data_IF_132924555407
#
_entry.id   IF_132924555407
#
_cell.length_a   1.000
_cell.length_b   1.000
_cell.length_c   1.000
_cell.angle_alpha   90.00
_cell.angle_beta   90.00
_cell.angle_gamma   90.00
#
_symmetry.space_group_name_H-M   'P 1'
#
loop_
_entity.id
_entity.type
_entity.pdbx_description
1 polymer ?
#
# COMPACT_ATOMS: atom_id res chain seq x y z
N UNK A 1 -15.50 -21.74 62.10
CA UNK A 1 -14.62 -20.44 62.00
C UNK A 1 -13.33 -20.23 61.31
N UNK A 2 -12.90 -21.85 61.11
CA UNK A 2 -12.06 -22.38 59.46
C UNK A 2 -12.60 -21.48 58.75
N UNK A 3 -13.40 -22.43 57.91
CA UNK A 3 -13.60 -21.93 56.79
C UNK A 3 -14.16 -20.93 56.31
N UNK A 4 -14.35 -19.77 58.05
CA UNK A 4 -14.78 -18.44 57.17
C UNK A 4 -13.63 -17.68 57.28
N UNK A 5 -12.79 -18.43 57.93
CA UNK A 5 -11.37 -17.38 57.95
C UNK A 5 -10.67 -17.69 56.78
N UNK A 6 -10.85 -18.86 56.21
CA UNK A 6 -10.14 -19.23 54.57
C UNK A 6 -11.02 -18.44 53.48
N UNK A 7 -12.36 -18.61 54.11
CA UNK A 7 -13.10 -17.83 52.73
C UNK A 7 -12.65 -16.06 52.53
N UNK A 8 -12.38 -15.18 54.06
CA UNK A 8 -12.31 -14.10 53.74
C UNK A 8 -10.88 -13.67 53.98
N UNK A 9 -9.78 -14.35 54.74
CA UNK A 9 -8.26 -13.51 54.72
C UNK A 9 -7.23 -14.85 54.12
N UNK A 10 -7.95 -16.13 53.54
CA UNK A 10 -7.19 -17.31 52.62
C UNK A 10 -5.71 -17.56 53.58
N UNK A 11 -5.21 -18.11 52.94
CA UNK A 11 -3.81 -19.26 53.54
C UNK A 11 -2.55 -18.95 52.64
N UNK A 12 -1.93 -18.18 53.02
CA UNK A 12 -0.46 -18.25 52.33
C UNK A 12 0.22 -19.91 52.79
N UNK A 13 0.90 -20.81 52.37
CA UNK A 13 1.01 -22.41 52.69
C UNK A 13 2.59 -22.59 51.15
N UNK A 14 3.11 -22.86 51.74
CA UNK A 14 4.14 -23.80 51.13
C UNK A 14 4.15 -25.24 50.98
N UNK A 15 3.02 -25.53 51.40
CA UNK A 15 2.74 -26.88 50.99
C UNK A 15 2.51 -27.41 49.92
N UNK A 16 1.45 -26.79 49.04
CA UNK A 16 1.11 -26.64 47.70
C UNK A 16 2.19 -27.01 46.43
N UNK A 17 3.79 -25.84 46.93
CA UNK A 17 4.39 -26.47 45.42
C UNK A 17 5.09 -27.15 45.65
N UNK A 18 5.10 -28.44 46.12
CA UNK A 18 5.23 -29.74 45.78
C UNK A 18 4.39 -30.21 45.26
N UNK A 19 3.03 -30.27 45.42
CA UNK A 19 1.58 -31.01 44.78
C UNK A 19 1.78 -30.00 43.49
N UNK A 20 2.23 -28.93 43.18
CA UNK A 20 1.64 -28.14 41.80
C UNK A 20 2.96 -28.52 40.96
N UNK A 21 3.97 -28.32 41.51
CA UNK A 21 5.04 -29.41 40.18
C UNK A 21 5.24 -30.62 40.31
N UNK A 22 4.51 -31.38 41.02
CA UNK A 22 4.08 -33.27 40.64
C UNK A 22 3.25 -32.90 40.19
N UNK A 23 1.96 -32.36 39.72
CA UNK A 23 1.02 -32.53 38.95
C UNK A 23 1.43 -31.97 37.66
N UNK A 24 2.48 -30.93 38.08
CA UNK A 24 3.13 -30.73 36.40
C UNK A 24 3.89 -31.16 35.59
N UNK A 25 4.58 -32.13 36.59
CA UNK A 25 5.52 -33.01 35.97
C UNK A 25 5.07 -34.28 35.78
N UNK A 26 3.81 -34.46 36.46
CA UNK A 26 2.76 -35.79 35.99
C UNK A 26 2.34 -35.51 33.99
N UNK A 27 1.93 -34.09 33.72
CA UNK A 27 1.72 -33.77 32.46
C UNK A 27 2.86 -33.79 31.44
N UNK A 28 4.08 -33.49 32.44
CA UNK A 28 5.27 -33.12 31.46
C UNK A 28 6.30 -33.34 32.45
N UNK A 29 7.75 -34.62 32.66
CA UNK A 29 8.09 -34.23 33.00
C UNK A 29 9.49 -33.53 32.86
N UNK A 30 9.53 -32.84 31.91
CA UNK A 30 10.73 -31.59 31.66
C UNK A 30 10.08 -30.54 31.84
N UNK A 31 8.86 -30.45 32.70
CA UNK A 31 8.60 -28.77 32.88
C UNK A 31 8.43 -28.44 34.40
N UNK A 32 8.85 -27.33 34.98
CA UNK A 32 8.78 -27.36 36.44
C UNK A 32 8.42 -26.09 36.19
N UNK A 33 7.85 -25.49 37.39
CA UNK A 33 7.23 -24.33 38.22
C UNK A 33 7.88 -23.82 39.44
N UNK A 34 8.50 -22.73 39.20
CA UNK A 34 9.26 -22.29 40.58
C UNK A 34 8.17 -21.25 41.14
N UNK A 35 7.67 -21.35 42.27
CA UNK A 35 7.02 -20.51 42.95
C UNK A 35 7.58 -19.70 43.87
N UNK A 36 6.81 -18.33 44.14
CA UNK A 36 7.39 -17.64 44.85
C UNK A 36 6.39 -17.80 46.40
N UNK A 37 4.96 -17.45 46.26
CA UNK A 37 4.21 -17.75 48.01
C UNK A 37 3.12 -18.07 46.61
N UNK A 38 2.43 -19.25 47.41
CA UNK A 38 0.89 -20.01 47.20
C UNK A 38 0.26 -18.94 48.32
N UNK A 39 -1.26 -18.39 48.10
CA UNK A 39 -2.38 -18.21 48.24
C UNK A 39 -3.16 -19.20 47.95
N UNK A 40 -3.97 -19.56 48.97
CA UNK A 40 -4.86 -20.43 49.18
C UNK A 40 -6.34 -19.72 50.02
N UNK A 41 -7.60 -19.32 49.00
CA UNK A 41 -8.79 -18.56 49.45
C UNK A 41 -10.34 -19.59 48.85
N UNK A 42 -10.93 -19.97 49.67
CA UNK A 42 -12.04 -20.67 49.45
C UNK A 42 -13.26 -19.48 49.31
N UNK A 43 -13.75 -19.71 48.36
CA UNK A 43 -15.23 -19.14 47.65
C UNK A 43 -16.20 -19.74 47.62
N UNK A 44 -16.99 -19.35 49.03
CA UNK A 44 -17.98 -20.22 49.80
C UNK A 44 -19.28 -20.16 48.91
N UNK A 45 -19.78 -18.74 47.82
CA UNK A 45 -20.35 -18.28 47.27
C UNK A 45 -20.31 -19.49 46.22
N UNK A 46 -18.94 -19.76 45.40
CA UNK A 46 -19.35 -20.25 44.05
C UNK A 46 -19.04 -21.25 44.25
N UNK A 47 -18.41 -21.78 45.48
CA UNK A 47 -18.25 -23.57 46.02
C UNK A 47 -16.64 -23.22 45.10
N UNK A 48 -16.20 -22.97 45.26
CA UNK A 48 -14.65 -22.86 44.67
C UNK A 48 -13.26 -22.97 45.63
N UNK A 49 -12.33 -23.75 45.61
CA UNK A 49 -10.73 -23.10 45.78
C UNK A 49 -10.04 -22.73 44.92
N UNK A 50 -9.89 -21.31 44.95
CA UNK A 50 -9.36 -20.26 44.53
C UNK A 50 -7.61 -20.71 44.62
N UNK A 51 -6.36 -20.99 44.43
CA UNK A 51 -4.98 -21.05 44.37
C UNK A 51 -4.33 -20.23 43.33
N UNK A 52 -3.76 -19.23 44.04
CA UNK A 52 -2.94 -17.95 43.75
C UNK A 52 -1.47 -18.11 43.97
N UNK A 53 -0.81 -17.53 42.50
CA UNK A 53 0.64 -17.69 43.00
C UNK A 53 1.40 -16.78 42.03
N UNK A 54 2.29 -15.81 42.84
CA UNK A 54 2.68 -14.75 42.03
C UNK A 54 3.85 -14.49 42.06
N UNK A 55 4.85 -13.94 41.03
CA UNK A 55 6.27 -13.93 40.55
C UNK A 55 7.13 -15.38 40.52
N UNK A 56 6.03 -16.12 39.90
CA UNK A 56 6.45 -17.69 39.68
C UNK A 56 7.64 -18.05 37.99
N UNK A 57 8.05 -18.48 38.23
CA UNK A 57 9.38 -19.13 36.55
C UNK A 57 8.54 -20.28 36.01
N UNK A 58 8.03 -21.06 34.98
CA UNK A 58 7.78 -21.93 34.35
C UNK A 58 9.45 -22.18 33.17
N UNK A 59 9.87 -23.61 33.83
CA UNK A 59 10.63 -23.84 33.15
C UNK A 59 10.59 -24.50 32.16
N UNK A 60 11.45 -25.05 31.32
CA UNK A 60 11.05 -26.28 29.97
C UNK A 60 12.33 -26.51 29.82
N UNK A 61 12.89 -27.78 30.66
CA UNK A 61 14.66 -28.24 30.71
C UNK A 61 15.32 -26.53 31.07
N UNK A 62 16.12 -25.73 30.35
CA UNK A 62 17.02 -24.72 30.40
C UNK A 62 16.36 -23.81 30.36
N UNK A 63 15.14 -23.51 29.37
CA UNK A 63 14.35 -22.14 28.63
C UNK A 63 13.16 -21.84 29.83
N UNK A 64 13.01 -21.02 30.31
CA UNK A 64 12.18 -20.09 31.30
C UNK A 64 11.28 -19.08 30.67
N UNK A 65 9.78 -18.95 31.40
CA UNK A 65 9.20 -18.07 30.97
C UNK A 65 8.61 -17.15 32.42
N UNK A 66 9.20 -15.81 32.18
CA UNK A 66 8.70 -15.21 33.68
C UNK A 66 6.91 -15.08 33.97
N UNK A 67 6.20 -15.49 35.04
CA UNK A 67 4.77 -15.08 35.26
C UNK A 67 4.23 -14.49 36.28
N UNK A 68 3.36 -13.34 36.16
CA UNK A 68 3.22 -12.47 37.22
C UNK A 68 2.60 -12.79 38.01
N UNK A 69 1.55 -13.99 37.33
CA UNK A 69 0.89 -14.52 38.34
C UNK A 69 0.35 -15.80 37.50
N UNK A 70 -0.49 -16.83 38.58
CA UNK A 70 -1.27 -18.49 37.87
C UNK A 70 -2.09 -18.25 39.17
N UNK A 71 -3.52 -18.13 38.65
CA UNK A 71 -4.91 -18.65 39.50
C UNK A 71 -5.61 -19.53 38.75
N UNK A 72 -5.81 -20.66 39.79
CA UNK A 72 -6.28 -22.15 39.53
C UNK A 72 -7.68 -22.15 40.10
N UNK A 73 -9.04 -21.99 39.46
CA UNK A 73 -9.80 -22.35 40.33
C UNK A 73 -10.37 -23.80 40.27
N UNK A 74 -10.56 -24.21 41.56
CA UNK A 74 -10.92 -25.91 41.22
C UNK A 74 -12.68 -25.80 42.50
N UNK A 75 -13.32 -26.68 41.64
CA UNK A 75 -14.76 -27.28 42.08
C UNK A 75 -14.21 -27.46 43.57
N UNK A 76 -15.16 -27.56 44.72
CA UNK A 76 -15.12 -28.01 46.29
C UNK A 76 -15.58 -28.77 46.48
N UNK A 77 -16.45 -29.62 45.77
CA UNK A 77 -17.05 -30.69 45.90
C UNK A 77 -16.47 -31.83 45.39
N UNK A 78 -15.52 -32.03 43.96
CA UNK A 78 -14.79 -32.90 43.32
C UNK A 78 -13.61 -32.68 44.17
N UNK A 79 -13.15 -31.66 44.69
CA UNK A 79 -11.94 -31.91 45.42
C UNK A 79 -11.75 -32.83 46.56
N UNK A 80 -12.94 -32.14 47.19
CA UNK A 80 -13.31 -33.27 48.65
C UNK A 80 -13.28 -35.13 47.96
N UNK A 81 -14.86 -35.01 46.89
CA UNK A 81 -14.20 -36.25 46.71
C UNK A 81 -12.88 -37.03 45.62
N UNK A 82 -11.90 -36.28 45.57
CA UNK A 82 -10.72 -36.33 45.04
C UNK A 82 -11.36 -36.79 43.25
N UNK A 83 -12.29 -36.23 42.83
CA UNK A 83 -12.36 -36.38 41.43
C UNK A 83 -11.34 -34.73 40.91
N UNK A 84 -11.16 -35.42 39.43
CA UNK A 84 -10.56 -33.65 38.77
C UNK A 84 -11.28 -32.68 38.75
N UNK A 85 -11.09 -31.85 39.57
CA UNK A 85 -11.65 -30.59 40.08
C UNK A 85 -11.04 -29.25 39.33
N UNK A 86 -10.19 -29.16 38.49
CA UNK A 86 -10.09 -28.26 37.76
C UNK A 86 -11.08 -27.20 37.18
N UNK A 87 -11.43 -26.32 37.45
CA UNK A 87 -12.69 -25.20 36.33
C UNK A 87 -12.34 -24.14 35.45
N UNK A 88 -10.66 -24.03 36.03
CA UNK A 88 -10.54 -22.50 35.52
C UNK A 88 -8.83 -22.74 35.42
N UNK A 89 -7.95 -22.06 34.61
CA UNK A 89 -6.59 -22.00 34.97
C UNK A 89 -6.48 -21.02 33.91
N UNK A 90 -6.22 -19.64 35.06
CA UNK A 90 -5.96 -18.54 34.71
C UNK A 90 -4.06 -18.06 34.65
N UNK A 91 -3.61 -17.74 33.37
CA UNK A 91 -1.43 -17.56 33.77
C UNK A 91 -2.02 -16.29 32.78
N UNK A 92 -1.18 -15.50 33.95
CA UNK A 92 -0.26 -14.09 33.26
C UNK A 92 1.30 -14.38 33.14
N UNK A 93 1.91 -13.47 32.22
CA UNK A 93 3.47 -13.31 32.31
C UNK A 93 3.93 -12.07 32.41
N UNK A 94 5.33 -11.76 33.22
CA UNK A 94 5.69 -10.75 32.60
C UNK A 94 6.24 -10.22 31.89
N UNK A 95 6.42 -8.96 31.43
CA UNK A 95 7.07 -8.79 29.77
C UNK A 95 8.43 -9.37 29.55
N UNK A 96 8.03 -10.30 29.27
CA UNK A 96 9.33 -11.74 28.62
C UNK A 96 10.10 -11.20 27.22
N UNK A 97 11.20 -11.56 26.96
CA UNK A 97 11.55 -11.35 25.46
C UNK A 97 11.04 -12.19 24.27
N UNK A 98 10.89 -12.02 23.31
CA UNK A 98 10.24 -12.96 22.32
C UNK A 98 10.99 -13.87 22.20
N UNK A 99 12.49 -13.99 22.32
CA UNK A 99 12.92 -14.78 22.24
C UNK A 99 12.99 -15.65 23.09
N UNK A 100 13.32 -15.87 24.36
CA UNK A 100 12.56 -16.76 25.52
C UNK A 100 11.37 -17.17 25.45
N UNK A 101 10.69 -16.69 24.92
CA UNK A 101 9.07 -17.60 24.88
C UNK A 101 9.48 -18.45 23.87
N UNK A 102 9.99 -17.97 22.07
CA UNK A 102 10.04 -19.01 21.16
C UNK A 102 10.63 -19.64 21.38
N UNK A 103 12.21 -19.75 22.40
CA UNK A 103 12.77 -20.76 22.78
C UNK A 103 12.62 -21.81 23.46
N UNK A 104 11.30 -21.46 24.64
CA UNK A 104 10.57 -22.40 25.29
C UNK A 104 9.55 -22.83 24.55
N UNK A 105 9.16 -22.37 23.82
CA UNK A 105 8.39 -22.77 22.79
C UNK A 105 8.71 -24.45 21.97
N UNK A 106 9.76 -23.93 21.29
CA UNK A 106 10.88 -24.65 20.61
C UNK A 106 11.08 -26.04 21.24
N UNK A 107 11.06 -26.06 22.31
CA UNK A 107 11.72 -26.87 23.59
C UNK A 107 10.69 -27.84 23.67
N UNK A 108 9.34 -27.36 23.66
CA UNK A 108 8.32 -27.64 24.73
C UNK A 108 7.72 -28.71 23.27
N UNK A 109 7.83 -28.04 21.80
CA UNK A 109 7.22 -28.84 20.68
C UNK A 109 7.49 -28.42 19.16
N UNK A 110 9.39 -29.06 19.26
CA UNK A 110 9.97 -28.40 18.16
C UNK A 110 9.72 -28.98 16.84
N UNK A 111 8.87 -27.50 16.02
CA UNK A 111 8.58 -27.82 14.28
C UNK A 111 9.21 -26.77 13.72
N UNK A 112 9.97 -27.15 12.78
CA UNK A 112 10.79 -26.83 11.57
C UNK A 112 10.30 -25.21 11.20
N UNK A 113 9.14 -25.01 10.68
CA UNK A 113 8.56 -24.55 10.24
C UNK A 113 8.62 -22.99 11.16
N UNK A 114 7.82 -23.61 12.49
CA UNK A 114 7.82 -22.25 13.57
C UNK A 114 9.33 -21.87 13.87
N UNK A 115 10.23 -22.92 14.23
CA UNK A 115 11.34 -22.81 14.35
C UNK A 115 11.83 -21.09 13.08
N UNK A 116 11.59 -21.50 11.65
CA UNK A 116 12.36 -20.76 10.79
C UNK A 116 11.49 -19.50 10.62
N UNK A 117 9.79 -19.34 10.86
CA UNK A 117 9.21 -18.26 11.79
C UNK A 117 9.83 -17.39 12.41
N UNK A 118 9.79 -18.45 13.67
CA UNK A 118 10.67 -17.62 14.61
C UNK A 118 12.05 -16.82 14.74
N UNK A 119 12.85 -17.26 13.96
CA UNK A 119 14.30 -17.01 13.57
C UNK A 119 13.95 -15.57 13.09
N UNK A 120 12.92 -15.28 12.34
CA UNK A 120 12.66 -14.11 11.65
C UNK A 120 12.54 -12.66 12.43
N UNK A 121 12.09 -13.13 13.79
CA UNK A 121 12.09 -12.22 14.90
C UNK A 121 13.58 -12.14 15.58
N UNK A 122 13.84 -11.09 15.32
CA UNK A 122 15.29 -10.77 16.18
C UNK A 122 15.11 -10.31 17.24
N UNK A 123 14.52 -9.55 17.70
CA UNK A 123 14.16 -8.94 18.74
C UNK A 123 12.37 -8.26 19.35
N UNK A 124 12.27 -8.17 20.64
CA UNK A 124 11.00 -7.36 20.87
C UNK A 124 10.55 -8.44 22.35
N UNK A 125 8.96 -7.61 23.28
CA UNK A 125 9.01 -8.12 24.25
C UNK A 125 7.66 -8.40 23.97
N UNK A 126 7.22 -9.16 25.02
CA UNK A 126 5.50 -9.96 24.80
C UNK A 126 4.96 -9.80 26.11
N UNK A 127 4.10 -9.25 26.63
CA UNK A 127 3.02 -9.71 28.00
C UNK A 127 2.00 -10.27 27.04
N UNK A 128 1.85 -11.46 27.71
CA UNK A 128 0.57 -12.55 27.62
C UNK A 128 -0.51 -12.70 29.37
N UNK A 129 -1.46 -13.09 28.57
CA UNK A 129 -2.53 -13.69 29.44
C UNK A 129 -3.39 -14.14 28.68
N UNK A 130 -3.14 -16.15 29.79
CA UNK A 130 -3.99 -17.15 29.16
C UNK A 130 -5.09 -17.63 29.94
N UNK A 131 -6.42 -18.03 29.76
CA UNK A 131 -7.27 -18.71 30.41
C UNK A 131 -7.98 -19.23 29.81
N UNK A 132 -8.02 -20.80 30.39
CA UNK A 132 -8.43 -22.05 30.28
C UNK A 132 -9.91 -22.29 30.95
N UNK A 133 -10.91 -22.37 30.43
CA UNK A 133 -12.50 -23.39 31.12
C UNK A 133 -12.19 -24.33 30.73
N UNK A 134 -12.50 -25.52 31.46
CA UNK A 134 -12.58 -26.47 31.48
C UNK A 134 -14.15 -27.05 31.56
N UNK A 135 -14.77 -27.88 30.62
CA UNK A 135 -15.95 -28.95 30.76
C UNK A 135 -16.05 -29.24 31.92
N UNK A 136 -17.25 -28.95 32.73
CA UNK A 136 -17.37 -29.81 34.17
C UNK A 136 -17.90 -31.26 33.73
N UNK A 137 -18.45 -31.76 32.49
CA UNK A 137 -18.75 -32.99 32.05
C UNK A 137 -17.36 -33.84 31.49
N UNK A 138 -16.75 -32.79 30.69
CA UNK A 138 -15.82 -33.63 30.01
C UNK A 138 -14.42 -32.84 29.96
N UNK A 139 -12.79 -32.99 30.75
CA UNK A 139 -11.98 -31.69 30.78
C UNK A 139 -11.26 -32.01 29.62
N UNK A 140 -11.24 -33.10 28.86
CA UNK A 140 -10.36 -33.24 27.34
C UNK A 140 -11.23 -32.17 26.55
N UNK A 141 -12.81 -31.28 26.85
CA UNK A 141 -13.11 -30.58 25.92
C UNK A 141 -12.83 -29.06 26.90
N UNK A 142 -11.79 -28.41 26.63
CA UNK A 142 -11.81 -26.99 27.24
C UNK A 142 -11.61 -25.80 26.19
N UNK A 143 -12.32 -24.34 26.88
CA UNK A 143 -12.25 -23.55 25.65
C UNK A 143 -10.95 -22.70 26.27
N UNK A 144 -10.07 -22.27 25.45
CA UNK A 144 -9.24 -21.07 25.66
C UNK A 144 -9.07 -19.35 24.90
N UNK A 145 -8.88 -18.42 25.95
CA UNK A 145 -8.43 -17.24 25.34
C UNK A 145 -7.17 -17.02 25.79
N UNK A 146 -6.55 -16.35 25.42
CA UNK A 146 -4.82 -15.92 25.24
C UNK A 146 -4.96 -14.32 24.65
N UNK A 147 -4.53 -13.56 25.22
CA UNK A 147 -4.68 -11.95 25.01
C UNK A 147 -3.01 -11.66 25.59
N UNK A 148 -3.07 -10.29 24.84
CA UNK A 148 -1.22 -10.04 25.10
C UNK A 148 -1.19 -9.25 24.23
N UNK A 149 0.10 -8.73 24.55
CA UNK A 149 0.79 -7.47 23.70
C UNK A 149 2.54 -7.32 23.25
N UNK A 150 2.29 -7.30 21.59
CA UNK A 150 3.74 -7.20 21.63
C UNK A 150 4.62 -5.44 21.48
N UNK A 151 5.38 -5.73 21.98
CA UNK A 151 6.69 -4.29 22.04
C UNK A 151 7.71 -4.20 21.23
N UNK A 152 8.23 -3.04 20.34
CA UNK A 152 9.37 -3.19 20.09
C UNK A 152 9.92 -4.28 19.30
N UNK A 153 9.13 -5.33 18.60
CA UNK A 153 9.57 -5.94 18.08
C UNK A 153 10.36 -5.80 16.96
N UNK A 154 11.20 -6.37 16.23
CA UNK A 154 11.86 -6.35 14.54
C UNK A 154 11.81 -7.61 14.13
N UNK A 155 11.38 -7.75 12.86
CA UNK A 155 11.12 -8.90 12.05
C UNK A 155 12.39 -8.79 10.75
N UNK A 156 12.81 -9.61 10.41
CA UNK A 156 13.70 -10.16 9.01
C UNK A 156 12.58 -10.32 8.28
N UNK A 157 11.96 -10.07 7.03
CA UNK A 157 10.89 -10.52 5.98
C UNK A 157 12.17 -11.39 5.24
N UNK A 158 11.70 -12.56 4.42
CA UNK A 158 12.68 -12.99 3.24
C UNK A 158 12.49 -11.98 1.70
N UNK A 159 13.85 -11.07 1.34
CA UNK A 159 14.28 -10.37 0.69
C UNK A 159 14.81 -9.06 1.38
N UNK A 160 15.06 -9.55 2.81
CA UNK A 160 15.88 -8.20 3.27
C UNK A 160 15.05 -7.10 3.93
N UNK A 161 13.65 -7.48 3.68
CA UNK A 161 13.15 -5.83 4.10
C UNK A 161 13.29 -6.09 5.81
N UNK A 162 13.94 -5.46 6.66
CA UNK A 162 13.60 -5.34 7.83
C UNK A 162 12.18 -4.23 8.33
N UNK A 163 11.49 -4.97 8.95
CA UNK A 163 10.18 -4.06 10.09
C UNK A 163 10.98 -4.37 11.24
N UNK A 164 10.73 -2.85 11.90
CA UNK A 164 10.84 -2.11 12.83
C UNK A 164 9.92 -1.64 13.52
N UNK A 165 10.16 -1.67 14.65
CA UNK A 165 9.31 -0.99 15.82
C UNK A 165 7.73 -1.16 15.75
N UNK A 166 7.56 -2.92 15.96
CA UNK A 166 5.96 -3.42 16.06
C UNK A 166 5.52 -3.49 17.11
N UNK A 167 4.50 -2.97 16.95
CA UNK A 167 3.63 -3.15 18.03
C UNK A 167 1.84 -3.36 17.78
N UNK A 168 1.41 -4.41 18.90
CA UNK A 168 -0.05 -4.53 18.73
C UNK A 168 -0.60 -5.47 19.87
N UNK A 169 -1.39 -5.20 20.04
CA UNK A 169 -2.13 -6.26 21.01
C UNK A 169 -2.89 -7.15 20.31
N UNK A 170 -3.15 -8.36 20.45
CA UNK A 170 -4.04 -9.74 20.42
C UNK A 170 -5.05 -10.48 20.98
N UNK A 171 -5.56 -10.85 20.30
CA UNK A 171 -6.49 -11.46 21.46
C UNK A 171 -6.78 -13.21 20.19
N UNK A 172 -6.98 -14.07 20.91
CA UNK A 172 -7.05 -15.15 20.07
C UNK A 172 -7.94 -16.16 20.91
N UNK A 173 -8.90 -16.88 20.40
CA UNK A 173 -9.74 -17.19 21.01
C UNK A 173 -10.39 -18.45 20.29
N UNK A 174 -10.16 -19.95 20.11
CA UNK A 174 -10.74 -20.80 19.48
C UNK A 174 -10.09 -20.53 18.17
N UNK A 175 -10.71 -20.90 16.97
CA UNK A 175 -9.92 -20.38 15.84
C UNK A 175 -9.80 -19.36 14.76
N UNK A 176 -9.95 -18.22 15.97
CA UNK A 176 -10.20 -16.30 15.60
C UNK A 176 -8.78 -15.97 16.16
N UNK A 177 -8.44 -14.98 15.34
CA UNK A 177 -7.22 -14.13 16.15
C UNK A 177 -7.42 -12.52 15.60
N UNK A 178 -7.44 -12.39 16.54
CA UNK A 178 -7.38 -10.71 16.34
C UNK A 178 -6.31 -9.88 16.73
N UNK A 179 -5.65 -9.12 16.01
CA UNK A 179 -4.80 -8.06 16.12
C UNK A 179 -5.57 -6.40 15.96
N UNK A 180 -4.88 -5.43 16.93
CA UNK A 180 -5.63 -4.71 17.17
C UNK A 180 -4.26 -3.77 17.26
N UNK A 181 -4.68 -2.11 17.00
CA UNK A 181 -3.64 -1.10 17.64
C UNK A 181 -2.38 -1.54 16.82
N UNK A 182 -1.98 -2.05 15.83
CA UNK A 182 -0.71 -2.65 15.02
C UNK A 182 0.17 -1.60 14.59
N UNK A 183 1.13 -0.95 14.87
CA UNK A 183 2.04 0.00 14.19
C UNK A 183 3.39 -1.04 13.96
N UNK A 184 3.78 -0.20 12.87
CA UNK A 184 5.09 -1.08 12.77
C UNK A 184 5.77 -0.22 11.49
N UNK A 185 7.29 -0.10 11.31
CA UNK A 185 7.78 0.62 10.77
C UNK A 185 8.49 0.47 9.11
N UNK A 186 8.27 0.51 8.47
CA UNK A 186 9.67 0.06 7.23
C UNK A 186 10.28 1.28 6.75
N UNK A 187 11.46 1.01 6.86
CA UNK A 187 12.88 2.00 6.40
C UNK A 187 12.07 3.31 6.95
N UNK A 188 10.99 4.34 6.21
CA UNK A 188 11.02 5.71 7.04
C UNK A 188 9.49 5.85 6.90
N UNK A 189 8.57 5.00 6.64
CA UNK A 189 7.32 4.80 6.72
C UNK A 189 6.59 3.91 7.65
N UNK A 190 5.71 5.06 8.49
CA UNK A 190 5.06 4.50 9.59
C UNK A 190 3.58 4.41 9.39
N UNK A 191 3.43 2.55 9.48
CA UNK A 191 2.14 2.38 9.25
C UNK A 191 1.46 1.96 10.32
N UNK A 192 0.00 2.13 10.19
CA UNK A 192 -0.97 1.72 11.12
C UNK A 192 -2.05 1.10 10.99
N UNK A 193 -2.76 0.09 11.83
CA UNK A 193 -3.68 -0.34 11.55
C UNK A 193 -4.49 -0.67 12.48
N UNK A 194 -5.42 -0.45 12.68
CA UNK A 194 -6.72 -0.52 13.65
C UNK A 194 -6.79 -1.92 13.91
N UNK A 195 -7.32 -3.15 13.06
CA UNK A 195 -7.66 -3.99 13.15
C UNK A 195 -7.23 -5.24 12.07
N UNK A 196 -6.43 -6.10 12.05
CA UNK A 196 -6.64 -7.10 11.14
C UNK A 196 -7.06 -8.30 12.04
N UNK A 197 -7.69 -9.48 11.30
CA UNK A 197 -8.55 -10.40 11.98
C UNK A 197 -8.07 -11.83 11.22
N UNK A 198 -7.66 -12.55 11.87
CA UNK A 198 -7.45 -14.22 10.88
C UNK A 198 -8.32 -14.94 11.52
N UNK A 199 -9.53 -15.45 10.61
CA UNK A 199 -10.76 -16.68 11.43
C UNK A 199 -10.13 -18.46 10.45
N UNK A 200 -9.91 -18.80 11.34
CA UNK A 200 -9.79 -20.58 10.83
C UNK A 200 -11.26 -21.15 10.77
N UNK A 201 -11.57 -21.62 9.31
CA UNK A 201 -12.91 -22.56 9.37
C UNK A 201 -12.17 -23.03 8.42
N UNK A 202 -12.73 -25.05 8.80
CA UNK A 202 -12.11 -25.95 8.29
C UNK A 202 -10.29 -25.54 8.24
N UNK A 203 -10.34 -26.12 6.66
CA UNK A 203 -9.14 -25.90 6.29
C UNK A 203 -8.23 -24.38 5.62
N UNK A 204 -8.72 -23.42 6.11
CA UNK A 204 -8.84 -22.19 5.35
C UNK A 204 -8.60 -21.02 6.21
N UNK A 205 -7.02 -20.28 6.09
CA UNK A 205 -7.66 -18.94 6.80
C UNK A 205 -7.82 -17.71 6.68
N UNK A 206 -9.13 -17.33 6.64
CA UNK A 206 -9.71 -16.05 6.12
C UNK A 206 -9.14 -14.83 6.95
N UNK A 207 -7.83 -14.04 6.35
CA UNK A 207 -7.46 -12.67 6.66
C UNK A 207 -8.18 -11.34 6.11
N UNK A 208 -8.27 -10.64 6.88
CA UNK A 208 -8.88 -9.68 7.14
C UNK A 208 -8.21 -8.40 7.63
N UNK A 209 -7.83 -7.21 6.83
CA UNK A 209 -7.17 -6.04 7.66
C UNK A 209 -7.61 -4.45 6.82
N UNK A 210 -6.30 -3.73 7.56
CA UNK A 210 -7.02 -2.41 6.68
C UNK A 210 -4.88 -2.16 7.28
N UNK A 211 -4.19 -1.50 6.26
CA UNK A 211 -2.92 -0.69 6.79
C UNK A 211 -3.07 0.60 6.11
N UNK A 212 -2.46 1.87 7.10
CA UNK A 212 -2.51 3.15 6.92
C UNK A 212 -1.50 3.43 7.21
N UNK A 213 -0.99 4.34 6.60
CA UNK A 213 0.72 5.19 6.38
C UNK A 213 0.16 6.93 6.72
N UNK A 214 0.54 7.34 7.65
CA UNK A 214 0.68 9.28 7.73
C UNK A 214 1.33 9.38 6.40
N UNK A 215 1.26 10.44 5.86
CA UNK A 215 1.92 11.44 5.28
C UNK A 215 3.71 11.38 5.55
N UNK A 216 4.73 10.53 4.88
CA UNK A 216 6.02 10.64 5.35
C UNK A 216 6.54 10.98 4.11
N UNK A 217 7.87 11.68 4.02
CA UNK A 217 8.61 11.31 2.87
C UNK A 217 8.97 9.97 2.69
N UNK A 218 9.30 9.68 1.48
CA UNK A 218 9.58 8.22 1.18
C UNK A 218 10.00 8.59 -0.30
N UNK A 219 11.83 7.58 -0.70
CA UNK A 219 11.77 7.54 -1.92
C UNK A 219 10.59 6.73 -2.87
N UNK A 220 10.52 6.46 -3.90
CA UNK A 220 9.38 5.74 -4.57
C UNK A 220 10.27 4.40 -4.74
N UNK A 221 11.71 4.46 -4.79
CA UNK A 221 11.98 3.11 -4.72
C UNK A 221 11.82 1.95 -3.63
N UNK A 222 11.34 2.43 -2.58
CA UNK A 222 11.21 2.24 -0.84
C UNK A 222 10.11 1.68 -1.40
N UNK A 223 9.00 1.73 -2.13
CA UNK A 223 7.99 1.58 -2.08
C UNK A 223 8.09 -0.10 -3.25
N UNK A 224 8.74 0.42 -4.57
CA UNK A 224 8.77 -0.50 -5.39
C UNK A 224 9.82 -2.00 -4.86
N UNK A 225 10.49 -1.49 -3.40
CA UNK A 225 11.21 -2.84 -3.10
C UNK A 225 10.08 -3.75 -2.70
N UNK A 226 9.62 -3.32 -2.21
CA UNK A 226 8.31 -4.81 -1.50
C UNK A 226 7.18 -5.11 -2.40
N UNK A 227 7.45 -4.49 -3.49
CA UNK A 227 7.03 -5.03 -4.57
C UNK A 227 7.35 -6.02 -6.20
N UNK A 228 8.98 -5.96 -5.40
CA UNK A 228 9.87 -6.47 -6.28
C UNK A 228 9.75 -5.80 -7.63
N UNK A 229 9.92 -4.78 -8.12
CA UNK A 229 8.85 -3.97 -9.34
C UNK A 229 10.10 -2.73 -9.22
N UNK A 230 10.40 -2.82 -10.53
CA UNK A 230 11.48 -1.93 -11.12
C UNK A 230 10.66 -0.61 -12.01
N UNK A 231 10.51 0.76 -11.44
CA UNK A 231 9.88 1.65 -12.41
C UNK A 231 10.98 2.50 -12.66
N UNK A 232 11.74 2.64 -13.70
CA UNK A 232 12.76 3.04 -14.41
C UNK A 232 12.05 4.93 -14.67
N UNK A 233 10.87 5.01 -14.94
CA UNK A 233 10.05 6.39 -15.48
C UNK A 233 9.97 7.02 -14.50
N UNK A 234 9.68 6.60 -12.77
CA UNK A 234 9.92 7.91 -11.68
C UNK A 234 11.31 8.33 -11.21
N UNK A 235 11.81 8.94 -11.09
CA UNK A 235 12.79 9.42 -10.50
C UNK A 235 12.96 9.29 -8.78
N UNK A 236 14.18 9.01 -8.47
CA UNK A 236 13.98 8.25 -6.74
C UNK A 236 14.26 9.59 -6.17
N UNK A 237 13.69 10.78 -5.91
CA UNK A 237 13.58 12.02 -5.15
C UNK A 237 12.78 11.67 -4.03
N UNK A 238 12.46 12.06 -2.90
CA UNK A 238 11.45 12.49 -1.93
C UNK A 238 10.23 12.43 -2.79
N UNK A 239 9.08 11.75 -2.15
CA UNK A 239 7.46 12.44 -1.97
C UNK A 239 7.36 12.25 -0.69
N UNK A 240 6.04 13.42 -0.60
CA UNK A 240 5.66 13.47 1.16
C UNK A 240 3.82 12.22 0.12
N UNK A 241 4.62 11.03 0.89
CA UNK A 241 3.53 10.08 0.67
C UNK A 241 2.21 9.69 1.69
N UNK A 242 1.03 9.39 1.83
CA UNK A 242 0.11 9.15 2.39
C UNK A 242 -0.66 8.19 2.16
N UNK A 243 -0.81 6.65 2.33
CA UNK A 243 -1.48 6.04 2.14
C UNK A 243 -2.64 5.29 3.13
N UNK A 244 -3.74 4.62 2.03
CA UNK A 244 -4.94 3.69 2.87
C UNK A 244 -5.49 2.90 2.50
N UNK A 245 -4.50 1.29 2.85
CA UNK A 245 -5.46 0.09 2.18
C UNK A 245 -6.11 -0.60 2.98
N UNK A 246 -7.48 -1.57 2.50
CA UNK A 246 -7.66 -2.73 2.95
C UNK A 246 -7.23 -4.15 1.91
N UNK A 247 -7.14 -5.26 2.44
CA UNK A 247 -6.95 -5.94 2.10
C UNK A 247 -7.82 -7.08 2.84
N UNK A 248 -8.15 -8.27 2.04
CA UNK A 248 -8.42 -10.02 2.74
C UNK A 248 -8.04 -10.69 1.23
N UNK A 249 -8.10 -12.26 1.98
CA UNK A 249 -7.61 -13.38 1.45
C UNK A 249 -7.76 -14.33 2.50
N UNK A 250 -7.46 -15.39 1.61
CA UNK A 250 -7.53 -16.60 1.95
C UNK A 250 -6.04 -17.51 1.81
N UNK A 251 -5.96 -18.39 2.96
CA UNK A 251 -4.67 -19.03 2.90
C UNK A 251 -5.26 -20.61 3.08
N UNK A 252 -5.23 -21.72 1.72
CA UNK A 252 -5.71 -22.55 2.04
C UNK A 252 -4.55 -23.48 2.95
N UNK A 253 -5.37 -24.75 2.84
CA UNK A 253 -4.13 -25.83 3.09
C UNK A 253 -2.74 -26.19 2.77
N UNK A 254 -2.46 -26.02 1.31
CA UNK A 254 -0.83 -25.66 0.73
C UNK A 254 -0.45 -24.87 1.32
N UNK A 255 -0.82 -23.77 2.10
CA UNK A 255 -0.38 -22.63 2.27
C UNK A 255 -0.41 -21.08 0.91
N UNK A 256 -1.30 -21.77 -0.12
CA UNK A 256 -1.49 -20.73 -1.05
C UNK A 256 -2.49 -19.46 -1.02
N UNK A 257 -1.97 -18.49 -1.33
CA UNK A 257 -3.21 -17.05 -1.18
C UNK A 257 -3.68 -17.10 -2.46
N UNK A 258 -5.24 -17.40 -1.94
CA UNK A 258 -6.06 -17.75 -2.85
C UNK A 258 -7.29 -16.17 -2.67
N UNK A 259 -8.23 -15.54 -3.18
CA UNK A 259 -9.08 -14.45 -3.19
C UNK A 259 -8.71 -13.34 -2.49
N UNK A 260 -7.45 -13.04 -3.34
CA UNK A 260 -6.91 -11.52 -2.48
C UNK A 260 -8.16 -10.87 -3.18
N UNK A 261 -8.49 -9.28 -2.38
CA UNK A 261 -9.17 -8.64 -2.65
C UNK A 261 -8.44 -7.46 -2.05
N UNK A 262 -7.76 -6.44 -2.83
CA UNK A 262 -7.01 -5.29 -2.24
C UNK A 262 -6.95 -4.22 -2.90
N UNK A 263 -8.46 -3.10 -1.85
CA UNK A 263 -7.72 -1.59 -2.22
C UNK A 263 -7.21 -0.71 -1.43
N UNK A 264 -6.47 0.06 -2.25
CA UNK A 264 -5.53 1.40 -1.98
C UNK A 264 -5.73 2.46 -2.54
N UNK A 265 -5.57 3.45 -2.03
CA UNK A 265 -6.16 4.81 -1.72
C UNK A 265 -4.38 5.47 -1.47
N UNK A 266 -3.72 5.94 -2.65
CA UNK A 266 -2.05 6.27 -2.07
C UNK A 266 -2.38 8.27 -2.62
N UNK A 267 -1.92 9.12 -1.62
CA UNK A 267 -2.16 10.40 -1.79
C UNK A 267 -0.71 10.91 -2.13
N UNK A 268 -0.39 11.18 -2.90
CA UNK A 268 1.25 11.98 -3.30
C UNK A 268 1.27 13.56 -3.36
N UNK A 269 2.10 14.04 -2.50
CA UNK A 269 2.41 15.62 -3.16
C UNK A 269 3.06 15.98 -4.61
N UNK A 270 4.54 15.51 -4.53
CA UNK A 270 5.30 15.65 -5.74
C UNK A 270 5.78 14.12 -6.42
N UNK A 271 5.78 14.00 -7.67
CA UNK A 271 6.37 12.83 -8.38
C UNK A 271 7.12 13.49 -9.71
N UNK A 272 8.27 12.91 -9.63
CA UNK A 272 9.11 13.43 -10.57
C UNK A 272 9.50 12.54 -12.00
N UNK A 273 9.20 12.34 -13.31
CA UNK A 273 9.01 11.93 -14.29
C UNK A 273 10.68 11.61 -14.58
N UNK A 274 10.97 10.28 -14.51
CA UNK A 274 12.80 10.56 -15.04
C UNK A 274 13.17 10.96 -16.20
N UNK A 275 14.41 12.05 -16.21
CA UNK A 275 14.85 12.44 -17.16
C UNK A 275 15.37 11.80 -18.45
N UNK A 276 15.59 10.79 -18.30
CA UNK A 276 15.61 9.64 -19.30
C UNK A 276 14.22 9.45 -20.61
N UNK A 277 12.99 9.81 -19.75
CA UNK A 277 11.99 9.85 -20.46
C UNK A 277 11.06 11.78 -21.12
N UNK A 278 11.16 12.07 -19.18
CA UNK A 278 10.61 13.58 -20.04
C UNK A 278 11.81 14.18 -18.48
N UNK A 279 12.51 15.38 -18.87
CA UNK A 279 13.19 15.93 -18.48
C UNK A 279 12.64 17.03 -17.34
N UNK A 280 11.41 17.88 -18.18
CA UNK A 280 10.50 18.87 -18.09
C UNK A 280 8.89 18.81 -16.92
N UNK A 281 8.60 17.46 -16.93
CA UNK A 281 7.24 17.24 -16.17
C UNK A 281 7.16 17.10 -14.70
N UNK A 282 6.79 16.91 -14.10
CA UNK A 282 6.13 15.95 -12.87
C UNK A 282 4.49 16.35 -12.42
N UNK A 283 4.60 15.43 -11.67
CA UNK A 283 3.21 15.33 -11.23
C UNK A 283 2.68 15.57 -9.24
N UNK A 284 1.81 16.44 -9.81
CA UNK A 284 1.26 17.32 -7.94
C UNK A 284 -0.06 16.84 -7.70
N UNK A 285 -0.22 16.83 -6.33
CA UNK A 285 -1.42 16.81 -5.63
C UNK A 285 -2.11 15.37 -6.58
N UNK A 286 -1.31 14.57 -6.35
CA UNK A 286 -1.58 13.14 -7.21
C UNK A 286 -2.61 12.16 -6.17
N UNK A 287 -3.63 11.27 -6.95
CA UNK A 287 -4.42 10.52 -6.15
C UNK A 287 -4.04 9.30 -6.90
N UNK A 288 -3.61 8.29 -6.47
CA UNK A 288 -3.83 6.40 -7.07
C UNK A 288 -4.67 5.74 -6.41
N UNK A 289 -5.89 5.82 -7.31
CA UNK A 289 -6.44 4.19 -6.29
C UNK A 289 -6.58 3.34 -7.07
N UNK A 290 -6.32 1.87 -6.39
CA UNK A 290 -6.26 0.54 -6.69
C UNK A 290 -6.74 -0.35 -6.18
N UNK A 291 -7.38 -0.70 -7.26
CA UNK A 291 -8.62 -1.91 -7.10
C UNK A 291 -7.91 -3.52 -7.52
N UNK A 292 -8.14 -4.56 -6.67
CA UNK A 292 -7.34 -5.79 -6.91
C UNK A 292 -8.57 -6.86 -5.98
N UNK A 293 -9.36 -7.48 -7.05
CA UNK A 293 -9.92 -9.13 -7.25
C UNK A 293 -10.20 -9.63 -7.74
N UNK A 294 -10.49 -11.00 -7.82
CA UNK A 294 -10.72 -11.76 -9.22
C UNK A 294 -9.71 -12.00 -10.12
N UNK A 295 -8.30 -11.33 -10.12
CA UNK A 295 -7.24 -11.27 -10.69
C UNK A 295 -7.60 -10.50 -11.69
N UNK A 296 -8.53 -9.50 -11.42
CA UNK A 296 -8.37 -8.27 -11.87
C UNK A 296 -8.27 -6.84 -11.53
N UNK A 297 -7.08 -6.42 -12.25
CA UNK A 297 -6.44 -4.88 -11.36
C UNK A 297 -7.32 -3.79 -12.46
N UNK A 298 -7.19 -2.42 -11.42
CA UNK A 298 -7.89 -1.21 -11.82
C UNK A 298 -6.75 -0.70 -11.11
N UNK A 299 -6.58 0.79 -11.80
CA UNK A 299 -5.39 1.86 -10.88
C UNK A 299 -6.54 2.68 -11.88
N UNK A 300 -6.50 3.64 -10.86
CA UNK A 300 -7.01 5.40 -11.59
C UNK A 300 -5.73 6.39 -10.85
N UNK A 301 -5.35 6.67 -11.51
CA UNK A 301 -4.29 8.34 -11.15
C UNK A 301 -5.39 9.68 -11.77
N UNK A 302 -5.08 10.33 -10.29
CA UNK A 302 -6.07 11.36 -10.88
C UNK A 302 -4.59 12.27 -9.66
N UNK A 303 -4.10 13.57 -11.36
CA UNK A 303 -3.13 14.33 -10.49
C UNK A 303 -2.87 15.39 -11.45
N UNK A 304 -2.42 16.99 -11.11
CA UNK A 304 -1.69 17.90 -11.42
C UNK A 304 -0.67 17.54 -12.12
N UNK A 305 0.32 18.20 -13.37
CA UNK A 305 1.04 18.06 -13.88
C UNK A 305 1.84 19.61 -13.85
N UNK A 306 2.93 19.46 -13.93
CA UNK A 306 3.54 21.02 -14.02
C UNK A 306 4.78 20.93 -14.95
N UNK A 307 5.52 21.94 -15.70
CA UNK A 307 6.59 21.75 -16.43
C UNK A 307 7.75 22.23 -15.51
N UNK A 308 8.88 21.96 -15.17
CA UNK A 308 10.19 22.14 -14.24
C UNK A 308 10.04 24.03 -14.08
N UNK A 309 9.99 24.29 -14.91
CA UNK A 309 10.20 25.73 -15.22
C UNK A 309 9.04 26.62 -15.09
N UNK A 310 8.41 26.18 -14.57
CA UNK A 310 6.91 27.02 -14.48
C UNK A 310 6.82 27.40 -12.74
N UNK A 311 6.95 28.89 -12.87
CA UNK A 311 6.36 29.87 -11.42
C UNK A 311 4.99 29.53 -11.46
N UNK A 312 4.46 28.36 -10.66
CA UNK A 312 2.93 28.66 -10.32
C UNK A 312 2.43 29.49 -9.75
N UNK A 313 1.94 30.93 -10.73
CA UNK A 313 1.60 31.75 -10.22
C UNK A 313 -0.13 32.12 -10.62
N UNK A 314 -0.77 31.09 -11.12
CA UNK A 314 -2.12 31.43 -11.16
C UNK A 314 -3.32 30.35 -10.65
N UNK A 315 -4.06 30.36 -10.01
CA UNK A 315 -5.18 29.37 -9.88
C UNK A 315 -5.97 29.21 -11.12
N UNK A 316 -5.55 29.57 -12.21
CA UNK A 316 -6.75 29.40 -13.70
C UNK A 316 -5.46 28.42 -14.60
N UNK A 317 -4.67 28.19 -14.22
CA UNK A 317 -3.65 27.13 -14.93
C UNK A 317 -4.07 25.64 -14.52
N UNK A 318 -5.24 25.17 -14.87
CA UNK A 318 -5.48 23.67 -14.59
C UNK A 318 -4.57 22.81 -15.88
N UNK A 319 -3.87 22.25 -15.19
CA UNK A 319 -2.88 20.78 -16.06
C UNK A 319 -3.43 19.90 -15.52
N UNK A 320 -4.32 19.06 -15.72
CA UNK A 320 -4.71 18.01 -15.30
C UNK A 320 -4.61 16.50 -15.97
N UNK A 321 -4.17 15.59 -15.57
CA UNK A 321 -4.25 14.07 -15.80
C UNK A 321 -4.72 12.77 -15.25
N UNK A 322 -5.45 12.18 -15.61
CA UNK A 322 -6.55 11.14 -15.58
C UNK A 322 -5.84 10.27 -16.41
N UNK A 323 -5.58 8.93 -15.85
CA UNK A 323 -4.70 7.60 -16.27
C UNK A 323 -5.57 6.59 -15.88
N UNK A 324 -6.25 5.96 -16.16
CA UNK A 324 -7.09 4.78 -15.89
C UNK A 324 -5.91 3.71 -16.52
N UNK A 325 -5.65 2.49 -15.49
CA UNK A 325 -4.51 1.04 -16.19
C UNK A 325 -5.54 -0.09 -15.86
N UNK A 326 -6.13 -0.92 -16.53
CA UNK A 326 -6.76 -2.69 -16.83
C UNK A 326 -6.29 -3.32 -16.57
N UNK A 327 -6.39 -4.73 -16.13
CA UNK A 327 -5.81 -5.91 -16.44
C UNK A 327 -6.75 -6.64 -15.99
N UNK A 328 -7.18 -7.49 -17.12
CA UNK A 328 -7.74 -9.06 -16.42
C UNK A 328 -6.85 -10.11 -16.57
N UNK A 329 -7.27 -11.22 -15.79
CA UNK A 329 -6.61 -12.08 -16.23
C UNK A 329 -5.74 -12.64 -17.54
N UNK A 330 -4.66 -13.10 -17.13
CA UNK A 330 -4.01 -13.76 -18.83
C UNK A 330 -4.13 -12.25 -20.28
N UNK A 331 -4.85 -10.93 -19.75
CA UNK A 331 -4.98 -9.79 -20.71
C UNK A 331 -3.93 -9.18 -20.62
N UNK A 332 -3.38 -7.99 -21.59
CA UNK A 332 -2.32 -7.23 -21.58
C UNK A 332 -3.08 -5.71 -20.68
N UNK A 333 -2.30 -4.83 -19.85
CA UNK A 333 -2.97 -3.81 -19.64
C UNK A 333 -3.20 -3.21 -20.83
N UNK A 334 -4.76 -2.78 -20.19
CA UNK A 334 -5.29 -1.62 -21.17
C UNK A 334 -5.26 -0.21 -20.52
N UNK A 335 -4.45 0.86 -21.31
CA UNK A 335 -4.02 2.25 -20.40
C UNK A 335 -4.91 3.19 -21.56
N UNK A 336 -5.81 3.96 -20.75
CA UNK A 336 -6.26 4.99 -20.88
C UNK A 336 -6.15 5.93 -20.24
N UNK A 337 -5.63 7.60 -20.95
CA UNK A 337 -5.17 8.51 -20.45
C UNK A 337 -6.01 9.94 -20.94
N UNK A 338 -6.38 10.67 -19.79
CA UNK A 338 -7.40 12.39 -20.44
C UNK A 338 -5.96 13.03 -19.73
N UNK A 339 -5.64 13.86 -20.46
CA UNK A 339 -4.82 15.17 -20.39
C UNK A 339 -5.37 16.23 -20.50
N UNK A 340 -5.47 17.39 -19.61
CA UNK A 340 -6.48 18.44 -20.02
C UNK A 340 -5.43 19.53 -19.68
N UNK A 341 -5.65 20.49 -19.99
CA UNK A 341 -4.62 21.86 -20.15
C UNK A 341 -5.28 22.94 -20.28
N UNK A 342 -6.21 23.73 -19.61
CA UNK A 342 -7.14 24.88 -20.01
C UNK A 342 -6.05 26.10 -20.33
N UNK A 343 -5.45 26.58 -20.10
CA UNK A 343 -4.32 27.39 -21.08
C UNK A 343 -3.22 27.74 -19.94
N UNK A 344 -2.55 27.29 -20.92
CA UNK A 344 -0.82 27.58 -20.45
C UNK A 344 -0.09 28.00 -21.13
N UNK A 345 1.10 28.98 -20.80
CA UNK A 345 2.42 29.66 -21.23
C UNK A 345 3.13 28.80 -22.01
N UNK A 346 3.99 28.43 -22.37
CA UNK A 346 5.03 27.43 -23.10
C UNK A 346 6.09 28.76 -23.39
N UNK A 347 7.48 28.59 -23.87
CA UNK A 347 8.26 28.94 -24.40
C UNK A 347 8.29 27.91 -25.62
N UNK A 348 8.33 28.75 -26.36
CA UNK A 348 8.65 28.02 -27.91
C UNK A 348 10.03 27.13 -28.13
N UNK A 349 10.97 27.69 -27.24
CA UNK A 349 12.12 26.13 -27.07
C UNK A 349 11.96 25.37 -26.17
N UNK A 350 11.27 25.38 -25.41
CA UNK A 350 10.86 23.95 -24.51
C UNK A 350 9.80 23.47 -25.23
N UNK A 351 8.65 23.61 -26.11
CA UNK A 351 7.36 23.07 -27.20
C UNK A 351 9.14 22.39 -28.47
N UNK A 352 10.27 22.97 -28.81
CA UNK A 352 10.79 22.59 -29.89
C UNK A 352 11.34 21.58 -29.14
N UNK A 353 11.50 21.59 -28.06
CA UNK A 353 12.69 20.48 -27.03
C UNK A 353 11.18 18.88 -27.17
N UNK A 354 10.16 19.41 -26.84
CA UNK A 354 9.34 18.36 -26.44
C UNK A 354 9.39 17.49 -27.81
N UNK A 355 8.51 18.11 -28.98
CA UNK A 355 8.22 17.51 -30.26
C UNK A 355 9.36 17.52 -30.95
N UNK A 356 10.89 17.23 -30.85
CA UNK A 356 11.86 17.56 -31.93
C UNK A 356 11.76 18.72 -33.12
N UNK A 357 10.81 19.74 -32.76
CA UNK A 357 10.73 20.75 -34.15
C UNK A 357 11.87 21.42 -34.07
N UNK A 358 11.98 22.04 -35.24
CA UNK A 358 13.46 22.40 -35.72
C UNK A 358 13.34 23.75 -35.55
N UNK A 359 14.50 24.03 -34.52
CA UNK A 359 14.42 25.42 -33.90
C UNK A 359 13.79 26.57 -35.19
N UNK A 360 14.15 26.54 -36.00
CA UNK A 360 14.10 27.44 -36.74
C UNK A 360 12.66 28.12 -37.82
N UNK A 361 11.73 27.16 -36.94
CA UNK A 361 10.21 27.30 -37.04
C UNK A 361 9.63 28.26 -36.40
N UNK A 362 10.31 28.62 -34.92
CA UNK A 362 10.09 29.14 -34.08
C UNK A 362 11.09 30.09 -33.34
N UNK A 363 10.90 31.44 -33.69
CA UNK A 363 11.65 32.18 -32.94
C UNK A 363 11.73 32.14 -30.86
N UNK A 364 11.68 32.19 -30.52
CA UNK A 364 11.74 32.75 -28.89
C UNK A 364 10.62 33.49 -28.79
N UNK A 365 9.42 32.97 -28.13
CA UNK A 365 8.42 33.55 -28.38
C UNK A 365 7.55 32.64 -26.77
N UNK A 366 6.35 33.43 -26.41
CA UNK A 366 5.61 33.02 -25.46
C UNK A 366 4.41 32.17 -26.24
N UNK A 367 4.24 31.03 -26.04
CA UNK A 367 3.25 30.27 -26.88
C UNK A 367 1.77 29.96 -25.79
N UNK A 368 0.66 30.57 -25.90
CA UNK A 368 -0.43 30.43 -25.03
C UNK A 368 -0.98 29.08 -26.09
N UNK A 369 -1.61 27.94 -24.73
CA UNK A 369 -2.15 27.24 -25.58
C UNK A 369 -3.47 26.23 -24.55
N UNK A 370 -4.24 25.55 -25.18
CA UNK A 370 -5.42 24.78 -24.27
C UNK A 370 -5.30 23.71 -24.94
N UNK A 371 -5.50 22.74 -24.45
CA UNK A 371 -5.63 21.28 -24.91
C UNK A 371 -6.42 19.90 -24.11
N UNK A 372 -7.48 19.29 -24.74
CA UNK A 372 -7.63 18.11 -23.96
C UNK A 372 -7.66 16.71 -25.27
N UNK A 373 -6.90 16.11 -24.53
CA UNK A 373 -6.31 14.63 -25.17
C UNK A 373 -6.48 13.44 -24.38
N UNK A 374 -6.69 12.78 -25.31
CA UNK A 374 -7.69 10.83 -24.87
C UNK A 374 -6.31 10.17 -25.86
N UNK A 375 -5.37 9.79 -24.84
CA UNK A 375 -4.62 8.62 -25.09
C UNK A 375 -4.85 7.57 -24.78
N UNK A 376 -4.69 6.18 -25.48
CA UNK A 376 -4.95 4.86 -25.24
C UNK A 376 -4.02 4.05 -25.67
N UNK A 377 -3.88 2.63 -25.18
CA UNK A 377 -3.03 1.60 -25.51
C UNK A 377 -2.82 0.70 -24.62
N UNK A 378 -2.22 -0.31 -25.24
CA UNK A 378 -2.11 -1.65 -24.29
C UNK A 378 -0.49 -2.14 -24.13
N UNK A 379 -0.55 -2.60 -22.93
CA UNK A 379 1.19 -3.03 -22.60
C UNK A 379 1.09 -4.26 -22.15
N UNK A 380 1.74 -4.90 -23.20
CA UNK A 380 2.34 -6.54 -23.05
C UNK A 380 2.75 -7.19 -21.71
N UNK A 381 2.96 -8.38 -21.71
CA UNK A 381 3.76 -8.77 -20.21
C UNK A 381 5.53 -7.81 -20.31
N UNK A 382 5.45 -7.64 -21.52
CA UNK A 382 6.90 -7.06 -21.27
C UNK A 382 7.10 -5.50 -21.60
N UNK A 383 6.13 -5.24 -20.84
CA UNK A 383 5.73 -3.13 -20.88
C UNK A 383 5.93 -2.67 -22.78
N UNK A 384 5.44 -3.87 -23.78
CA UNK A 384 5.84 -2.85 -24.89
C UNK A 384 4.35 -2.53 -25.60
N UNK A 385 4.44 -1.13 -25.69
CA UNK A 385 2.94 -0.61 -26.13
C UNK A 385 2.47 -0.71 -27.57
N UNK A 386 1.54 -1.23 -27.22
CA UNK A 386 0.67 -1.67 -28.99
C UNK A 386 -0.46 -1.16 -28.96
N UNK A 387 -1.26 -1.07 -30.10
CA UNK A 387 -2.23 -0.11 -30.25
C UNK A 387 -2.40 0.94 -29.71
N UNK A 388 -1.33 2.17 -29.92
CA UNK A 388 -1.35 3.32 -29.65
C UNK A 388 -2.98 3.89 -30.12
N UNK A 389 -3.56 4.66 -29.50
CA UNK A 389 -4.39 5.80 -30.47
C UNK A 389 -4.36 7.05 -29.69
N UNK A 390 -4.04 7.83 -30.55
CA UNK A 390 -4.37 9.58 -29.48
C UNK A 390 -5.20 10.66 -30.54
N UNK A 391 -6.47 11.00 -29.69
CA UNK A 391 -7.15 11.90 -30.00
C UNK A 391 -7.00 12.88 -29.26
N UNK A 392 -6.41 14.62 -30.25
CA UNK A 392 -6.38 15.57 -29.57
C UNK A 392 -6.75 17.31 -29.67
N UNK A 393 -7.49 17.33 -28.68
CA UNK A 393 -8.10 19.01 -29.44
C UNK A 393 -7.10 20.22 -28.82
N UNK A 394 -6.72 20.76 -29.87
CA UNK A 394 -5.37 21.93 -29.15
C UNK A 394 -5.99 23.18 -29.32
N UNK A 395 -5.73 24.13 -29.04
CA UNK A 395 -6.30 25.51 -29.71
C UNK A 395 -5.42 26.52 -29.24
N UNK A 396 -4.66 27.29 -30.03
CA UNK A 396 -3.56 28.03 -30.07
C UNK A 396 -3.79 29.50 -29.83
N UNK A 397 -2.81 30.35 -28.97
CA UNK A 397 -3.72 32.26 -29.30
C UNK A 397 -2.54 32.53 -29.60
N UNK A 398 -2.09 33.21 -31.35
CA UNK A 398 -1.06 33.90 -31.23
C UNK A 398 0.54 33.44 -31.33
N UNK A 399 0.37 32.45 -31.69
CA UNK A 399 1.09 31.83 -32.46
C UNK A 399 2.21 32.09 -34.14
N UNK A 400 3.32 32.45 -33.79
CA UNK A 400 4.13 33.03 -34.77
C UNK A 400 5.55 32.28 -35.41
N UNK A 401 4.84 31.70 -36.54
CA UNK A 401 5.85 30.48 -37.21
C UNK A 401 6.54 32.03 -38.47
N UNK A 402 8.12 31.29 -38.08
CA UNK A 402 9.39 32.27 -38.99
C UNK A 402 9.86 31.92 -39.71
N UNK A 403 9.82 30.49 -40.17
CA UNK A 403 10.00 29.56 -40.87
C UNK A 403 9.30 30.01 -42.30
N UNK A 404 9.91 30.68 -43.77
CA UNK A 404 9.21 30.72 -44.87
C UNK A 404 9.94 29.73 -45.88
N UNK A 405 10.04 29.03 -46.73
CA UNK A 405 10.15 28.41 -47.95
C UNK A 405 10.76 29.28 -48.75
N UNK A 406 12.45 29.27 -49.08
CA UNK A 406 12.90 30.60 -49.82
C UNK A 406 12.10 30.45 -51.16
N UNK A 407 11.52 29.08 -51.30
CA UNK A 407 11.00 29.00 -53.35
C UNK A 407 9.58 30.12 -52.62
N UNK A 408 9.21 30.27 -51.51
CA UNK A 408 7.98 31.08 -51.41
C UNK A 408 8.18 32.35 -51.41
N UNK A 409 9.49 33.03 -51.04
CA UNK A 409 10.20 34.07 -50.77
C UNK A 409 10.15 34.63 -52.40
N UNK A 410 10.74 33.93 -53.37
CA UNK A 410 11.48 34.25 -54.24
C UNK A 410 10.07 33.98 -55.24
N UNK A 411 8.91 33.83 -55.12
CA UNK A 411 8.18 33.59 -55.47
C UNK A 411 7.08 34.86 -55.28
N UNK A 412 7.26 35.73 -54.24
CA UNK A 412 5.87 36.56 -53.41
C UNK A 412 7.34 37.18 -52.89
N UNK A 413 7.60 38.67 -53.37
CA UNK A 413 8.69 39.44 -52.71
C UNK A 413 8.65 40.02 -51.77
N UNK A 414 7.16 40.44 -51.24
CA UNK A 414 6.50 40.99 -49.87
C UNK A 414 6.36 40.43 -49.06
N UNK A 415 6.48 39.09 -49.70
CA UNK A 415 6.36 38.26 -48.15
C UNK A 415 6.80 38.84 -46.91
N UNK A 416 6.71 38.70 -45.84
CA UNK A 416 7.33 39.10 -44.29
C UNK A 416 7.67 37.58 -43.96
N UNK A 417 8.67 37.47 -43.53
CA UNK A 417 9.66 36.49 -43.01
C UNK A 417 9.00 35.90 -41.55
N UNK A 418 7.62 36.02 -41.62
CA UNK A 418 6.88 35.09 -40.79
C UNK A 418 5.37 35.06 -41.09
N UNK A 419 4.63 33.99 -40.81
CA UNK A 419 3.01 33.61 -40.45
C UNK A 419 2.73 34.03 -39.14
N UNK A 420 1.66 35.00 -38.86
CA UNK A 420 1.21 34.92 -37.50
C UNK A 420 -0.29 34.38 -37.54
N UNK A 421 -0.66 32.75 -36.66
CA UNK A 421 -1.49 32.12 -36.20
C UNK A 421 -2.54 32.75 -35.15
N UNK A 422 -3.57 33.01 -35.00
CA UNK A 422 -4.21 33.33 -34.28
C UNK A 422 -6.02 32.58 -33.92
N UNK A 423 -6.29 32.10 -32.78
CA UNK A 423 -7.41 31.09 -32.46
C UNK A 423 -7.34 30.14 -33.41
N UNK A 424 -6.42 29.58 -33.41
CA UNK A 424 -6.02 28.32 -34.08
C UNK A 424 -6.81 27.09 -33.41
N UNK A 425 -7.71 26.28 -34.03
CA UNK A 425 -7.78 24.93 -33.39
C UNK A 425 -7.34 23.60 -33.94
N UNK A 426 -6.45 22.94 -33.63
CA UNK A 426 -5.90 22.20 -33.92
C UNK A 426 -6.31 20.35 -33.54
N UNK A 427 -6.95 19.63 -34.60
CA UNK A 427 -7.09 18.73 -34.28
C UNK A 427 -6.44 17.38 -34.97
N UNK A 428 -6.13 16.40 -33.92
CA UNK A 428 -5.39 15.16 -33.87
C UNK A 428 -5.86 14.11 -34.09
N UNK A 429 -6.33 13.19 -34.73
CA UNK A 429 -6.37 11.33 -34.56
C UNK A 429 -5.87 10.93 -34.91
N UNK A 430 -4.88 9.79 -34.14
CA UNK A 430 -3.84 9.07 -34.67
C UNK A 430 -4.01 7.55 -34.38
N UNK A 431 -4.04 6.47 -35.18
CA UNK A 431 -4.28 5.28 -34.88
C UNK A 431 -3.26 4.51 -35.60
N UNK A 432 -3.05 3.24 -35.29
CA UNK A 432 -1.69 2.54 -36.06
C UNK A 432 -2.07 2.76 -37.37
N UNK A 433 -1.05 3.23 -38.17
CA UNK A 433 -1.55 3.18 -39.88
C UNK A 433 -2.12 3.87 -40.18
N UNK A 434 -2.62 5.36 -39.43
CA UNK A 434 -3.47 6.32 -40.02
C UNK A 434 -3.33 7.71 -38.98
N UNK A 435 -3.36 8.87 -39.81
CA UNK A 435 -3.18 9.80 -38.81
C UNK A 435 -4.04 10.91 -39.64
N UNK A 436 -4.59 11.48 -38.69
CA UNK A 436 -5.64 12.91 -39.26
C UNK A 436 -5.05 14.15 -38.41
N UNK A 437 -4.76 15.31 -39.45
CA UNK A 437 -4.56 16.60 -38.74
C UNK A 437 -5.17 17.37 -39.61
N UNK A 438 -6.02 18.20 -38.63
CA UNK A 438 -7.17 18.91 -38.94
C UNK A 438 -6.62 20.28 -38.14
N UNK A 439 -6.57 21.39 -39.07
CA UNK A 439 -5.98 22.38 -38.17
C UNK A 439 -7.26 23.96 -39.03
N UNK A 440 -7.64 24.49 -38.19
CA UNK A 440 -8.31 25.88 -38.83
C UNK A 440 -8.03 27.02 -37.75
N UNK A 441 -8.12 28.24 -38.66
CA UNK A 441 -7.89 29.40 -37.63
C UNK A 441 -8.06 30.67 -38.89
N UNK A 442 -6.74 31.70 -38.40
CA UNK A 442 -6.53 32.83 -39.14
C UNK A 442 -5.23 33.29 -39.15
N UNK A 443 -5.14 33.37 -40.01
CA UNK A 443 -3.37 33.42 -40.76
C UNK A 443 -3.53 35.22 -41.48
N UNK A 444 -1.89 35.39 -40.77
CA UNK A 444 -1.97 36.95 -41.52
C UNK A 444 0.00 36.98 -41.61
N UNK A 445 -0.09 37.76 -43.03
CA UNK A 445 1.03 38.25 -43.53
C UNK A 445 1.68 39.36 -43.15
N UNK A 446 0.75 40.35 -42.93
CA UNK A 446 0.74 41.87 -42.68
C UNK A 446 -0.32 41.94 -41.23
N UNK A 447 -1.24 42.67 -41.46
CA UNK A 447 -2.02 43.22 -40.29
C UNK A 447 -3.42 42.95 -40.28
N UNK A 448 -3.70 42.47 -41.15
CA UNK A 448 -5.28 41.77 -41.37
C UNK A 448 -4.76 40.37 -41.18
N UNK A 449 -6.36 39.50 -40.34
CA UNK A 449 -6.49 37.92 -40.96
C UNK A 449 -7.18 38.13 -41.63
N UNK A 450 -6.67 36.95 -42.75
CA UNK A 450 -7.88 35.79 -43.35
C UNK A 450 -7.86 34.65 -42.74
N UNK A 451 -8.72 33.30 -43.18
CA UNK A 451 -9.12 32.46 -42.44
C UNK A 451 -8.05 30.99 -43.11
N UNK A 452 -7.90 29.89 -42.81
CA UNK A 452 -7.21 29.01 -43.35
C UNK A 452 -8.08 27.56 -42.71
N UNK A 453 -8.22 26.35 -43.38
CA UNK A 453 -8.35 25.03 -43.15
C UNK A 453 -6.92 24.32 -43.98
N UNK A 454 -6.27 23.52 -43.29
CA UNK A 454 -5.91 22.66 -43.94
C UNK A 454 -6.31 21.06 -42.86
N UNK A 455 -6.57 19.75 -44.03
CA UNK A 455 -6.49 18.72 -43.57
C UNK A 455 -5.07 17.48 -44.05
N UNK A 456 -5.08 17.11 -43.42
CA UNK A 456 -3.55 16.12 -43.22
C UNK A 456 -4.13 14.51 -43.30
N UNK A 457 -4.25 13.79 -43.91
CA UNK A 457 -4.47 12.08 -43.82
C UNK A 457 -3.03 11.40 -44.26
N UNK A 458 -2.41 10.93 -43.27
CA UNK A 458 -1.64 9.97 -43.63
C UNK A 458 -2.30 8.44 -43.34
N UNK A 459 -2.11 7.54 -44.41
CA UNK A 459 -2.71 6.24 -44.56
C UNK A 459 -1.23 5.53 -44.85
N UNK A 460 -0.93 4.68 -44.02
CA UNK A 460 0.07 3.58 -43.86
C UNK A 460 1.92 4.95 -44.63
N UNK A 461 2.22 4.79 -45.97
CA UNK A 461 3.47 5.88 -46.24
C UNK A 461 2.90 6.76 -47.39
N UNK A 462 1.64 7.00 -47.42
CA UNK A 462 1.00 7.82 -48.33
C UNK A 462 0.57 9.35 -47.85
N UNK A 463 0.40 10.25 -47.74
CA UNK A 463 0.08 11.62 -47.29
C UNK A 463 -0.95 12.46 -48.32
N UNK A 464 -2.33 12.54 -47.81
CA UNK A 464 -3.45 13.52 -48.55
C UNK A 464 -3.13 14.62 -48.21
N UNK A 465 -2.97 15.63 -48.78
CA UNK A 465 -3.07 17.19 -47.84
C UNK A 465 -4.39 17.94 -48.53
N UNK A 466 -5.19 18.77 -47.73
CA UNK A 466 -5.85 19.41 -48.52
C UNK A 466 -6.11 20.40 -47.76
N UNK A 467 -6.31 21.07 -48.23
CA UNK A 467 -5.83 23.22 -47.53
C UNK A 467 -7.21 24.00 -48.49
N UNK A 468 -7.73 24.72 -47.68
CA UNK A 468 -8.90 26.14 -47.90
C UNK A 468 -7.95 27.55 -47.56
N UNK A 469 -7.50 28.14 -48.17
CA UNK A 469 -6.80 29.14 -48.02
C UNK A 469 -7.75 30.60 -48.25
N UNK A 470 -8.61 31.55 -47.65
CA UNK A 470 -9.09 32.61 -48.30
C UNK A 470 -7.77 34.08 -48.32
N UNK A 471 -7.71 34.49 -49.35
CA UNK A 471 -6.70 35.55 -49.77
C UNK A 471 -7.23 36.94 -49.42
N UNK A 472 -8.47 36.92 -48.92
CA UNK A 472 -9.22 38.54 -49.06
C UNK A 472 -8.27 39.66 -48.49
N UNK A 473 -7.91 39.30 -47.38
CA UNK A 473 -7.13 40.74 -46.53
C UNK A 473 -5.74 40.48 -46.68
N UNK A 474 -5.06 39.76 -47.12
CA UNK A 474 -3.61 39.04 -47.45
C UNK A 474 -3.56 38.75 -48.93
N UNK A 475 -4.03 39.75 -49.98
CA UNK A 475 -4.17 39.41 -51.41
C UNK A 475 -2.31 40.06 -51.77
N UNK A 476 -1.81 39.28 -52.68
CA UNK A 476 -0.52 39.83 -52.86
C UNK A 476 0.20 40.88 -53.59
#
# INVERSE_FOLDING_TARGET
>A
LVLFYLSYYGIKTNKFDNLINDQIKNFNKKLSLKTQDVFLKLSLKDKSINIYTGNSKIFFEKNFIDLSEIEVNLDLIKFIKKENSIKKVEVKTNENSIKDITNFINSYKFNLRNFIILNQIEKGKAKIAAVINFNKENQNNYQYRITGKIKEARLNIINKAIIENIYFNFDIQDQNFVFENINLKYENLNFESKKTTIKKIENIYKVKGDLKSKKNFVKPNTIFKLFNVNFDFIENKNALIETSNNFSFNIDSKRQLNDLVFKSNLIFDKVFINKKYQDLIFLKDGKVETEYSNKNLDINIDSDYLFLNEEYNSKDDIKNIKINIKKSDNENFKVKSLIKNKKTKINSKELSKYFKIDKKFFKEQEIIFGSDSKISFNLDRNLKFKNLQVKSNINFENLKIDYISKKIKKRIPNFKDHIFLNSDHLEIDYKKNKMQIYMKGKYSFKDKFDRYEVNIIRKKDKYEFESLVNLKNNLI
#
